data_IF_200775363374
#
_entry.id   IF_200775363374
#
_cell.length_a   1.000
_cell.length_b   1.000
_cell.length_c   1.000
_cell.angle_alpha   90.00
_cell.angle_beta   90.00
_cell.angle_gamma   90.00
#
_symmetry.space_group_name_H-M   'P 1'
#
loop_
_entity.id
_entity.type
_entity.pdbx_description
1 polymer ?
#
# COMPACT_ATOMS: atom_id res chain seq x y z
N UNK A 1 -34.98 22.30 9.29
CA UNK A 1 -33.80 22.31 8.52
C UNK A 1 -33.86 21.02 7.69
N UNK A 2 -33.74 21.44 6.68
CA UNK A 2 -33.68 20.34 4.88
C UNK A 2 -32.35 19.57 5.30
N UNK A 3 -32.22 18.13 6.29
CA UNK A 3 -31.05 17.44 5.77
C UNK A 3 -31.07 17.04 4.42
N UNK A 4 -30.36 18.12 3.89
CA UNK A 4 -29.93 17.53 2.25
C UNK A 4 -28.77 16.51 2.39
N UNK A 5 -28.92 15.41 2.23
CA UNK A 5 -28.06 14.75 2.20
C UNK A 5 -26.90 14.49 1.48
N UNK A 6 -25.89 15.29 1.25
CA UNK A 6 -25.31 14.77 0.14
C UNK A 6 -25.03 13.67 -0.16
N UNK A 7 -25.51 12.71 -1.04
CA UNK A 7 -25.03 11.71 -1.82
C UNK A 7 -23.99 12.10 -2.87
N UNK A 8 -22.93 11.67 -2.75
CA UNK A 8 -21.77 12.10 -3.45
C UNK A 8 -22.13 10.46 -4.34
N UNK A 9 -23.12 10.91 -5.74
CA UNK A 9 -22.83 10.00 -6.38
C UNK A 9 -21.97 9.86 -7.49
N UNK A 10 -20.74 10.97 -7.56
CA UNK A 10 -19.73 10.53 -8.57
C UNK A 10 -18.08 10.84 -7.29
N UNK A 11 -17.88 10.01 -6.67
CA UNK A 11 -16.81 10.52 -6.10
C UNK A 11 -15.04 10.91 -6.58
N UNK A 12 -15.26 10.78 -7.85
CA UNK A 12 -14.07 11.13 -8.30
C UNK A 12 -14.33 12.41 -9.44
N UNK A 13 -15.75 12.91 -9.72
CA UNK A 13 -16.28 14.64 -9.78
C UNK A 13 -16.03 15.41 -8.50
N UNK A 14 -16.21 14.89 -7.33
CA UNK A 14 -16.08 15.88 -5.96
C UNK A 14 -15.29 15.67 -5.95
N UNK A 15 -13.84 14.61 -5.80
CA UNK A 15 -12.58 15.37 -5.90
C UNK A 15 -11.96 16.10 -6.66
N UNK A 16 -12.39 16.10 -7.71
CA UNK A 16 -11.62 16.88 -9.08
C UNK A 16 -12.33 18.46 -8.94
N UNK A 17 -13.47 18.68 -8.53
CA UNK A 17 -13.37 20.17 -7.87
C UNK A 17 -13.39 20.48 -7.00
N UNK A 18 -12.80 19.72 -5.95
CA UNK A 18 -12.29 20.24 -4.76
C UNK A 18 -11.08 20.91 -4.77
N UNK A 19 -10.32 21.73 -3.90
CA UNK A 19 -9.20 22.76 -4.39
C UNK A 19 -8.07 21.59 -3.43
N UNK A 20 -8.84 19.92 -3.34
CA UNK A 20 -7.15 19.43 -2.32
C UNK A 20 -6.14 19.40 -3.44
N UNK A 21 -5.83 18.94 -4.43
CA UNK A 21 -4.67 18.69 -5.08
C UNK A 21 -4.49 20.02 -5.42
N UNK A 22 -4.75 21.45 -5.43
CA UNK A 22 -4.05 22.51 -5.75
C UNK A 22 -3.80 22.80 -4.32
N UNK A 23 -4.31 22.56 -3.42
CA UNK A 23 -3.71 23.20 -1.87
C UNK A 23 -2.69 22.21 -1.29
N UNK A 24 -2.51 20.95 -1.85
CA UNK A 24 -1.37 20.21 -1.74
C UNK A 24 0.01 20.79 -2.79
N UNK A 25 -0.18 20.82 -3.79
CA UNK A 25 0.41 21.26 -4.73
C UNK A 25 1.22 22.56 -4.78
N UNK A 26 0.35 23.71 -3.79
CA UNK A 26 1.00 24.67 -2.89
C UNK A 26 1.25 24.64 -1.67
N UNK A 27 1.51 23.40 -1.25
CA UNK A 27 1.92 23.51 0.17
C UNK A 27 1.30 23.63 1.04
N UNK A 28 -0.15 23.91 0.94
CA UNK A 28 -0.98 24.77 2.00
C UNK A 28 -1.56 23.53 2.71
N UNK A 29 -1.22 21.75 2.23
CA UNK A 29 -1.77 21.26 3.06
C UNK A 29 -0.71 19.97 3.12
N UNK A 30 -0.43 19.36 3.84
CA UNK A 30 0.41 18.14 4.09
C UNK A 30 -0.31 16.63 2.87
N UNK A 31 0.91 16.17 3.16
CA UNK A 31 0.94 14.90 2.17
C UNK A 31 0.02 13.62 3.40
N UNK A 32 -0.13 13.82 4.22
CA UNK A 32 -0.73 13.15 4.79
C UNK A 32 -2.10 13.69 5.15
N UNK A 33 -2.40 14.90 5.17
CA UNK A 33 -4.01 15.44 5.09
C UNK A 33 -4.29 15.55 3.60
N UNK A 34 -3.27 15.58 2.64
CA UNK A 34 -3.70 14.99 0.99
C UNK A 34 -3.88 13.47 1.04
N UNK A 35 -3.59 12.58 1.50
CA UNK A 35 -3.41 11.06 1.70
C UNK A 35 -5.28 11.06 2.89
N UNK A 36 -5.02 11.32 3.71
CA UNK A 36 -6.59 11.14 3.99
C UNK A 36 -7.95 12.29 3.25
N UNK A 37 -7.51 13.22 2.87
CA UNK A 37 -8.48 13.40 1.72
C UNK A 37 -8.87 12.26 0.98
N UNK A 38 -7.60 12.11 0.07
CA UNK A 38 -7.94 10.91 -1.04
C UNK A 38 -8.56 9.67 -0.88
N UNK A 39 -8.12 9.25 0.34
CA UNK A 39 -8.96 8.10 1.15
C UNK A 39 -10.40 8.81 1.48
N UNK A 40 -10.60 9.57 2.19
CA UNK A 40 -12.28 9.95 2.26
C UNK A 40 -13.17 10.08 1.00
N UNK A 41 -12.59 11.07 -0.10
CA UNK A 41 -12.80 10.91 -1.65
C UNK A 41 -12.86 9.65 -2.55
N UNK A 42 -12.50 8.53 -1.84
CA UNK A 42 -12.42 7.20 -2.98
C UNK A 42 -13.68 6.31 -1.90
N UNK A 43 -14.03 6.89 -0.60
CA UNK A 43 -15.61 6.09 0.55
C UNK A 43 -14.63 5.53 1.33
N UNK A 44 -13.19 5.47 1.45
CA UNK A 44 -12.45 4.59 2.89
C UNK A 44 -12.82 5.28 3.62
N UNK A 45 -13.37 4.78 5.28
CA UNK A 45 -13.25 5.60 6.23
C UNK A 45 -13.16 4.33 7.35
N UNK A 46 -12.89 4.73 8.53
CA UNK A 46 -12.55 4.25 9.93
C UNK A 46 -13.54 3.42 10.38
N UNK A 47 -14.73 4.36 10.07
CA UNK A 47 -16.19 2.79 10.82
C UNK A 47 -16.34 1.54 10.00
N UNK A 48 -15.16 1.66 8.54
CA UNK A 48 -15.68 0.04 7.54
C UNK A 48 -14.24 -0.77 7.38
N UNK A 49 -13.86 -1.42 8.25
CA UNK A 49 -12.38 -2.50 8.66
C UNK A 49 -12.06 -2.80 6.96
N UNK A 50 -13.52 -3.23 6.43
CA UNK A 50 -12.98 -3.55 4.71
C UNK A 50 -12.50 -2.75 3.76
N UNK A 51 -13.07 -1.41 4.06
CA UNK A 51 -12.50 0.00 3.42
C UNK A 51 -12.23 1.05 4.42
N UNK A 52 -11.25 0.65 5.13
CA UNK A 52 -10.05 1.41 6.07
C UNK A 52 -9.17 2.11 4.92
N UNK A 53 -8.67 3.21 5.23
CA UNK A 53 -7.80 4.37 5.06
C UNK A 53 -6.66 3.01 4.75
N UNK A 54 -5.62 3.74 3.56
CA UNK A 54 -4.55 3.50 3.16
C UNK A 54 -3.35 4.21 3.08
N UNK A 55 -2.21 3.72 3.85
CA UNK A 55 -1.21 4.27 3.50
C UNK A 55 -0.02 3.40 2.47
N UNK A 56 1.25 3.92 1.64
CA UNK A 56 1.49 3.38 1.07
C UNK A 56 3.21 2.95 2.27
N UNK A 57 3.66 1.75 1.64
CA UNK A 57 4.98 1.76 2.63
C UNK A 57 5.96 3.08 1.60
N UNK A 58 6.80 3.48 2.69
CA UNK A 58 7.74 4.76 2.01
C UNK A 58 9.52 4.44 2.26
N UNK A 59 9.43 3.85 3.28
CA UNK A 59 11.17 3.28 3.68
C UNK A 59 11.19 2.05 3.11
N UNK A 60 12.37 1.69 2.17
CA UNK A 60 12.51 -0.08 2.09
C UNK A 60 13.69 -0.73 3.30
N UNK A 61 14.60 -0.08 3.97
CA UNK A 61 15.88 -0.20 4.59
C UNK A 61 15.17 -0.11 6.00
N UNK A 62 15.06 -1.22 6.36
CA UNK A 62 14.25 -1.97 7.78
C UNK A 62 15.44 -2.43 8.79
N UNK A 63 16.87 -2.89 7.87
CA UNK A 63 17.67 -3.83 8.44
C UNK A 63 18.98 -2.97 9.52
N UNK A 64 19.19 -1.53 8.37
CA UNK A 64 20.49 -0.77 8.94
C UNK A 64 20.05 -0.17 10.21
N UNK A 65 21.43 -0.32 11.02
CA UNK A 65 21.58 0.13 11.88
C UNK A 65 21.20 2.05 11.99
N UNK A 66 21.51 2.75 10.84
CA UNK A 66 21.28 3.94 10.67
C UNK A 66 20.96 4.14 9.28
N UNK A 67 19.69 4.98 9.27
CA UNK A 67 19.22 5.26 8.27
C UNK A 67 19.71 6.58 7.28
N UNK A 68 20.12 6.91 6.39
CA UNK A 68 20.04 8.05 5.80
C UNK A 68 18.97 8.36 5.08
N UNK A 69 18.30 9.55 5.11
CA UNK A 69 17.53 10.01 5.00
C UNK A 69 17.86 10.94 3.10
N UNK A 70 18.97 11.23 3.11
CA UNK A 70 19.60 11.84 2.24
C UNK A 70 19.43 11.00 0.75
N UNK A 71 19.73 9.85 1.01
CA UNK A 71 19.90 8.52 0.18
C UNK A 71 18.40 8.01 -0.76
N UNK A 72 18.39 8.80 -1.28
CA UNK A 72 17.06 7.86 -2.59
C UNK A 72 17.05 6.54 -2.41
N UNK A 73 17.99 5.73 -2.02
CA UNK A 73 18.17 3.93 -1.86
C UNK A 73 17.13 3.82 -1.28
N UNK A 74 16.79 4.68 -0.29
CA UNK A 74 16.23 4.34 1.25
C UNK A 74 14.74 4.57 0.85
N UNK A 75 14.85 5.01 0.40
CA UNK A 75 12.80 4.82 -0.20
C UNK A 75 12.30 4.20 -1.37
N UNK A 76 11.01 3.38 -1.01
CA UNK A 76 10.62 2.40 -1.92
C UNK A 76 10.04 3.06 -3.35
N UNK A 77 10.16 2.78 -4.49
CA UNK A 77 9.48 2.94 -5.68
C UNK A 77 8.13 2.77 -5.62
N UNK A 78 7.47 4.25 -5.19
CA UNK A 78 6.44 4.28 -4.78
C UNK A 78 5.16 4.07 -6.25
N UNK A 79 5.54 4.25 -7.24
CA UNK A 79 4.81 3.58 -8.46
C UNK A 79 4.82 2.46 -8.94
N UNK A 80 5.68 1.30 -7.98
CA UNK A 80 5.60 0.45 -8.06
C UNK A 80 4.67 -0.53 -6.86
N UNK A 81 3.58 -1.45 -6.97
CA UNK A 81 3.03 -2.18 -6.02
C UNK A 81 3.78 -3.13 -4.94
N UNK A 82 3.36 -3.18 -3.73
CA UNK A 82 4.28 -4.37 -3.31
C UNK A 82 4.64 -5.46 -3.66
N UNK A 83 3.85 -5.93 -4.78
CA UNK A 83 3.62 -7.35 -5.24
C UNK A 83 4.74 -7.89 -6.24
N UNK A 84 4.73 -6.16 -6.64
CA UNK A 84 6.07 -5.92 -7.87
C UNK A 84 7.40 -5.77 -7.45
N UNK A 85 7.71 -5.46 -6.60
CA UNK A 85 9.23 -4.82 -5.90
C UNK A 85 9.89 -5.80 -5.96
N UNK A 86 9.81 -6.72 -5.59
CA UNK A 86 10.61 -8.19 -5.84
C UNK A 86 10.73 -8.72 -7.06
N UNK A 87 11.24 -8.44 -7.79
CA UNK A 87 11.27 -8.74 -9.16
C UNK A 87 11.28 -10.54 -10.01
N UNK A 88 12.01 -11.24 -9.01
CA UNK A 88 11.89 -12.93 -8.91
C UNK A 88 10.60 -13.06 -8.97
N UNK A 89 10.10 -12.66 -7.63
CA UNK A 89 8.63 -13.36 -7.14
C UNK A 89 7.88 -13.09 -8.02
N UNK A 90 7.73 -11.78 -8.54
CA UNK A 90 6.59 -11.31 -9.70
C UNK A 90 7.05 -11.76 -10.92
N UNK A 91 7.99 -12.26 -11.09
CA UNK A 91 8.10 -12.91 -12.76
C UNK A 91 7.74 -14.45 -12.09
N UNK A 92 8.41 -15.26 -11.32
CA UNK A 92 8.11 -16.76 -10.84
C UNK A 92 7.35 -16.68 -10.17
N UNK A 93 6.05 -16.24 -9.32
CA UNK A 93 5.14 -16.63 -8.66
C UNK A 93 3.72 -15.60 -9.66
N UNK A 94 3.82 -14.50 -9.44
CA UNK A 94 2.79 -13.54 -9.70
C UNK A 94 2.08 -13.65 -11.34
N UNK A 95 2.99 -13.41 -12.32
CA UNK A 95 3.16 -13.52 -13.59
C UNK A 95 3.33 -15.15 -14.14
N UNK A 96 2.96 -16.03 -13.83
CA UNK A 96 3.06 -17.47 -14.27
C UNK A 96 1.91 -17.78 -13.72
N UNK A 97 1.25 -17.66 -12.25
CA UNK A 97 -0.51 -17.61 -12.13
C UNK A 97 -0.81 -17.27 -13.20
N UNK A 98 -0.48 -16.11 -13.47
CA UNK A 98 -2.08 -15.08 -14.48
C UNK A 98 -1.27 -15.84 -15.78
N UNK A 99 0.02 -16.71 -16.39
CA UNK A 99 0.26 -16.96 -17.62
C UNK A 99 -0.88 -18.44 -17.32
N UNK A 100 -0.70 -19.19 -16.28
CA UNK A 100 -0.95 -20.61 -16.53
C UNK A 100 -3.02 -20.27 -15.92
N UNK A 101 -3.03 -19.33 -16.09
CA UNK A 101 -5.08 -19.18 -15.76
C UNK A 101 -5.56 -19.91 -17.21
N UNK A 102 -6.42 -20.37 -16.65
CA UNK A 102 -7.66 -21.26 -17.65
C UNK A 102 -8.46 -20.15 -18.47
N UNK A 103 -8.27 -20.23 -19.67
CA UNK A 103 -8.69 -19.38 -20.76
C UNK A 103 -10.23 -19.77 -20.77
N UNK A 104 -11.11 -20.71 -20.58
CA UNK A 104 -12.35 -21.00 -20.18
C UNK A 104 -13.41 -20.60 -19.07
N UNK A 105 -11.82 -20.37 -17.94
CA UNK A 105 -12.49 -19.49 -16.50
C UNK A 105 -11.82 -18.24 -16.09
N UNK A 106 -12.64 -17.56 -16.77
CA UNK A 106 -12.20 -15.82 -16.30
C UNK A 106 -12.10 -15.18 -14.63
N UNK A 107 -12.30 -16.63 -13.62
CA UNK A 107 -11.89 -16.39 -12.23
C UNK A 107 -10.95 -16.49 -12.00
N UNK A 108 -9.75 -17.09 -12.64
CA UNK A 108 -8.42 -17.38 -12.98
C UNK A 108 -7.58 -16.62 -13.70
N UNK A 109 -7.99 -15.49 -13.70
CA UNK A 109 -6.96 -14.64 -14.41
C UNK A 109 -6.87 -13.32 -13.20
N UNK A 110 -6.44 -13.68 -12.41
CA UNK A 110 -5.30 -12.87 -11.02
C UNK A 110 -3.87 -13.35 -11.12
N UNK A 111 -3.37 -11.82 -10.67
CA UNK A 111 -1.59 -12.36 -10.18
C UNK A 111 -1.99 -12.09 -8.79
N UNK A 112 -2.57 -11.35 -7.90
CA UNK A 112 -2.25 -11.54 -6.22
C UNK A 112 -4.02 -12.01 -5.90
N UNK A 113 -3.95 -12.59 -4.93
CA UNK A 113 -4.69 -13.71 -4.31
C UNK A 113 -5.20 -12.96 -3.21
N UNK A 114 -4.55 -11.98 -2.80
CA UNK A 114 -4.80 -11.50 -1.69
C UNK A 114 -4.85 -9.96 -1.87
N UNK A 115 -5.45 -9.43 -0.94
CA UNK A 115 -5.32 -7.51 -1.17
C UNK A 115 -4.65 -6.86 -0.03
N UNK A 116 -4.40 -5.45 -0.99
CA UNK A 116 -3.49 -4.82 -0.15
C UNK A 116 -3.92 -4.12 0.92
N UNK A 117 -5.05 -4.32 1.51
CA UNK A 117 -5.97 -3.50 2.16
C UNK A 117 -7.64 -4.33 2.45
N UNK A 118 -7.36 -5.06 4.28
CA UNK A 118 -8.86 -5.57 4.14
C UNK A 118 -9.24 -5.44 5.79
N UNK A 119 -10.05 -5.98 6.38
CA UNK A 119 -10.32 -6.14 7.62
C UNK A 119 -9.16 -6.69 8.24
N UNK A 120 -9.03 -7.93 7.56
CA UNK A 120 -7.87 -8.99 8.44
C UNK A 120 -6.50 -7.93 9.06
N UNK A 121 -6.57 -7.22 7.75
CA UNK A 121 -4.79 -6.47 7.87
C UNK A 121 -4.80 -4.96 8.94
N UNK A 122 -5.74 -4.66 8.66
CA UNK A 122 -6.27 -3.59 9.65
C UNK A 122 -6.16 -4.41 11.65
N UNK A 123 -6.86 -5.30 11.25
CA UNK A 123 -7.01 -6.25 12.82
C UNK A 123 -5.41 -6.61 13.27
N UNK A 124 -4.87 -7.24 12.35
CA UNK A 124 -3.54 -7.56 12.40
C UNK A 124 -2.85 -6.43 12.76
N UNK A 125 -2.52 -5.39 12.48
CA UNK A 125 -1.75 -4.51 12.92
C UNK A 125 -2.01 -3.73 13.41
N UNK A 126 -3.27 -3.41 14.75
CA UNK A 126 -3.81 -3.09 14.89
C UNK A 126 -4.11 -3.64 16.89
N UNK A 127 -4.14 -4.86 16.42
CA UNK A 127 -4.27 -5.88 17.71
C UNK A 127 -4.08 -5.70 19.12
N UNK A 128 -3.17 -5.01 19.27
CA UNK A 128 -2.55 -4.28 20.91
C UNK A 128 -3.71 -3.40 21.11
N UNK A 129 -4.33 -2.74 20.25
CA UNK A 129 -5.39 -1.46 20.98
C UNK A 129 -6.62 -2.22 21.08
N UNK A 130 -7.54 -1.63 21.54
CA UNK A 130 -8.70 -1.75 22.19
C UNK A 130 -9.24 -0.32 20.61
N UNK A 131 -10.41 -0.93 20.32
CA UNK A 131 -11.42 -1.87 20.08
C UNK A 131 -10.70 -3.22 19.39
N UNK A 132 -9.60 -3.02 18.75
CA UNK A 132 -9.21 -4.19 17.44
C UNK A 132 -8.71 -5.74 18.23
N UNK A 133 -8.35 -5.44 19.19
CA UNK A 133 -8.18 -6.73 20.02
C UNK A 133 -9.07 -7.70 20.53
N UNK A 134 -9.88 -6.84 20.97
CA UNK A 134 -11.46 -7.58 20.65
C UNK A 134 -12.02 -8.33 19.87
N UNK A 135 -11.66 -7.35 18.98
CA UNK A 135 -12.47 -7.55 17.08
C UNK A 135 -11.62 -8.74 16.36
N UNK A 136 -10.33 -8.53 16.98
CA UNK A 136 -9.00 -9.88 16.24
C UNK A 136 -9.19 -11.69 16.62
N UNK A 137 -9.75 -10.90 17.93
CA UNK A 137 -10.01 -12.00 19.27
C UNK A 137 -11.31 -12.99 19.11
N UNK A 138 -12.28 -12.53 18.45
CA UNK A 138 -13.46 -12.64 17.84
C UNK A 138 -13.13 -13.51 16.51
N UNK A 139 -12.85 -12.35 15.48
CA UNK A 139 -12.41 -13.27 14.26
C UNK A 139 -11.53 -14.22 14.52
N UNK A 140 -10.51 -14.57 15.46
CA UNK A 140 -9.99 -16.00 15.48
C UNK A 140 -10.57 -17.23 16.14
N UNK A 141 -11.81 -17.24 16.33
CA UNK A 141 -12.52 -18.33 17.06
C UNK A 141 -12.74 -18.07 18.58
N UNK A 142 -12.58 -16.99 19.27
CA UNK A 142 -11.89 -16.56 20.73
C UNK A 142 -10.12 -16.76 21.04
N UNK A 143 -9.75 -16.77 20.18
CA UNK A 143 -8.43 -16.71 20.64
C UNK A 143 -7.26 -15.66 19.25
N UNK A 144 -5.82 -15.38 19.79
CA UNK A 144 -5.13 -14.63 19.16
C UNK A 144 -4.64 -15.46 18.25
N UNK A 145 -4.35 -15.31 16.88
CA UNK A 145 -3.77 -16.10 16.11
C UNK A 145 -2.30 -16.64 16.25
N UNK A 146 -2.03 -17.94 15.85
CA UNK A 146 -0.58 -18.08 15.98
C UNK A 146 0.89 -17.00 16.29
N UNK A 147 1.55 -17.14 16.92
CA UNK A 147 2.96 -15.89 17.02
C UNK A 147 3.45 -15.46 16.38
N UNK A 148 3.98 -16.55 15.49
CA UNK A 148 4.68 -16.68 14.09
C UNK A 148 3.64 -15.71 13.15
N UNK A 149 2.66 -15.80 13.15
CA UNK A 149 1.66 -15.42 11.55
C UNK A 149 1.38 -13.71 12.35
N UNK A 150 1.89 -13.52 13.88
CA UNK A 150 1.30 -12.26 14.14
C UNK A 150 2.08 -10.83 13.80
N UNK A 151 2.08 -9.65 13.93
CA UNK A 151 2.55 -8.81 13.76
C UNK A 151 3.48 -8.58 14.76
N UNK A 152 5.06 -8.43 14.55
CA UNK A 152 5.53 -8.51 15.68
C UNK A 152 6.88 -7.40 15.21
N UNK A 153 7.05 -7.17 13.99
CA UNK A 153 8.48 -6.77 13.61
C UNK A 153 8.04 -6.02 12.20
N UNK A 154 8.71 -4.40 12.45
CA UNK A 154 8.56 -3.90 11.17
C UNK A 154 9.07 -4.30 9.91
N UNK A 155 10.70 -4.94 10.45
CA UNK A 155 11.61 -5.66 9.77
C UNK A 155 10.84 -6.43 8.70
N UNK A 156 10.46 -7.51 9.86
CA UNK A 156 9.81 -8.58 9.04
C UNK A 156 8.37 -8.92 8.50
N UNK A 157 7.77 -7.99 8.88
CA UNK A 157 6.57 -7.51 7.72
C UNK A 157 6.64 -6.82 6.55
N UNK A 158 7.74 -6.11 6.16
CA UNK A 158 8.19 -6.02 5.07
C UNK A 158 9.10 -6.85 3.96
N UNK A 159 9.90 -7.73 5.11
CA UNK A 159 10.14 -8.30 3.92
C UNK A 159 9.10 -9.52 3.90
N UNK A 160 8.09 -9.62 4.40
CA UNK A 160 7.42 -11.15 4.27
C UNK A 160 6.34 -10.13 2.89
N UNK A 161 6.44 -8.63 2.93
CA UNK A 161 5.74 -8.43 1.88
C UNK A 161 6.68 -8.46 0.47
N UNK A 162 7.97 -8.43 0.50
CA UNK A 162 8.90 -8.53 -0.68
C UNK A 162 8.97 -9.93 -0.91
N UNK A 163 8.60 -10.63 -0.09
CA UNK A 163 8.95 -12.43 -0.24
C UNK A 163 7.37 -13.40 -0.23
N UNK A 164 6.85 -12.95 0.69
CA UNK A 164 5.72 -14.19 0.82
C UNK A 164 4.48 -13.85 -0.46
N UNK A 165 4.14 -15.08 -1.46
CA UNK A 165 3.46 -14.37 -2.21
C UNK A 165 1.97 -14.04 -2.01
N UNK A 166 1.46 -14.72 -0.49
CA UNK A 166 0.14 -14.11 -0.06
C UNK A 166 0.16 -12.39 0.86
N UNK A 167 1.16 -12.51 0.93
CA UNK A 167 1.57 -10.94 1.37
C UNK A 167 1.87 -9.43 0.17
N UNK A 168 0.60 -8.58 0.81
CA UNK A 168 1.30 -7.39 -0.81
C UNK A 168 0.36 -5.90 -0.01
N UNK A 169 0.32 -6.03 1.64
CA UNK A 169 -0.28 -5.15 2.69
C UNK A 169 0.58 -4.11 2.28
N UNK A 170 -0.33 -2.68 2.25
CA UNK A 170 -0.01 -1.87 2.36
C UNK A 170 -0.14 -0.75 3.47
N UNK A 171 0.57 -0.07 4.16
CA UNK A 171 0.05 0.57 5.73
C UNK A 171 -1.06 1.19 5.94
N UNK A 172 -1.70 1.43 7.12
CA UNK A 172 -2.26 2.44 7.83
C UNK A 172 -2.03 3.68 8.14
N UNK A 173 -2.89 4.75 7.99
CA UNK A 173 -2.45 5.99 8.57
C UNK A 173 -1.80 5.90 9.86
N UNK A 174 -1.95 5.03 10.23
CA UNK A 174 -1.65 4.80 12.18
C UNK A 174 -0.04 4.29 12.27
N UNK A 175 0.74 3.84 11.02
CA UNK A 175 1.91 3.91 10.83
C UNK A 175 2.43 5.86 11.27
N UNK A 176 1.68 6.73 10.97
CA UNK A 176 2.28 8.25 10.54
C UNK A 176 1.77 9.01 11.74
N UNK A 177 1.20 8.55 12.54
CA UNK A 177 0.33 9.24 13.71
C UNK A 177 0.45 8.88 15.05
N UNK A 178 0.15 7.51 15.01
CA UNK A 178 -0.12 6.62 16.00
C UNK A 178 0.77 6.03 16.40
N UNK A 179 1.56 6.00 17.86
CA UNK A 179 2.50 5.14 17.76
C UNK A 179 1.96 4.20 18.83
N UNK A 180 1.33 4.14 19.63
CA UNK A 180 0.23 3.15 20.72
C UNK A 180 -0.18 1.54 20.19
N UNK A 181 -0.44 1.44 18.74
CA UNK A 181 -0.50 0.33 18.69
C UNK A 181 0.71 -0.85 18.20
N UNK A 182 1.96 -0.22 18.43
CA UNK A 182 3.55 -0.71 18.26
C UNK A 182 3.21 -1.27 19.98
N UNK A 183 2.87 -1.19 20.83
CA UNK A 183 3.14 -0.94 22.19
C UNK A 183 1.78 -2.29 23.01
N UNK A 184 2.42 -3.33 23.38
CA UNK A 184 1.48 -4.44 23.99
C UNK A 184 1.00 -3.42 25.72
N UNK A 185 0.13 -2.65 25.72
CA UNK A 185 0.08 -1.47 26.83
C UNK A 185 -0.94 -2.50 27.84
N UNK A 186 -1.74 -3.20 27.10
CA UNK A 186 -3.60 -3.94 27.40
C UNK A 186 -2.38 -5.49 28.32
N UNK A 187 -1.02 -5.06 28.04
CA UNK A 187 -0.36 -6.93 28.65
C UNK A 187 -1.18 -7.85 27.72
N UNK A 188 -1.52 -8.01 26.57
CA UNK A 188 -2.06 -9.27 25.75
C UNK A 188 -1.05 -10.52 25.78
N UNK A 189 -1.66 -12.00 25.97
CA UNK A 189 -0.91 -12.95 25.75
C UNK A 189 -0.78 -13.40 24.32
N UNK A 190 0.15 -12.84 23.91
CA UNK A 190 0.34 -13.11 22.28
C UNK A 190 0.90 -14.19 21.90
N UNK A 191 0.87 -15.04 22.77
CA UNK A 191 1.89 -16.21 22.89
C UNK A 191 3.03 -16.22 22.18
N UNK A 192 4.14 -17.70 22.27
CA UNK A 192 5.32 -17.85 21.56
C UNK A 192 5.41 -18.08 20.29
N UNK A 193 6.43 -17.10 19.29
CA UNK A 193 7.14 -18.23 18.16
C UNK A 193 7.52 -19.62 18.45
N UNK A 194 7.68 -20.08 17.10
CA UNK A 194 8.49 -21.45 17.33
C UNK A 194 9.57 -21.98 17.76
N UNK A 195 10.43 -20.33 17.62
CA UNK A 195 11.95 -19.83 18.29
C UNK A 195 11.97 -19.56 19.69
N UNK A 196 10.82 -19.66 20.46
CA UNK A 196 10.27 -19.50 21.69
C UNK A 196 10.44 -18.03 22.01
N UNK A 197 10.35 -17.48 21.27
CA UNK A 197 10.17 -15.55 21.80
C UNK A 197 8.90 -15.12 22.01
N UNK A 198 8.73 -14.70 23.03
CA UNK A 198 7.56 -13.80 23.05
C UNK A 198 7.07 -12.86 22.62
N UNK A 199 5.88 -12.93 21.69
CA UNK A 199 5.24 -12.29 21.07
C UNK A 199 4.57 -11.11 22.59
N UNK A 200 5.43 -9.69 22.40
CA UNK A 200 5.31 -8.42 22.80
C UNK A 200 4.65 -7.51 22.29
N UNK A 201 5.65 -6.23 22.68
CA UNK A 201 5.88 -5.15 21.43
C UNK A 201 6.41 -5.58 20.42
N UNK A 202 5.73 -4.53 19.53
CA UNK A 202 6.23 -4.60 17.85
C UNK A 202 8.13 -4.33 17.90
N UNK A 203 9.04 -4.96 17.15
CA UNK A 203 10.64 -4.76 16.96
C UNK A 203 10.31 -3.88 16.21
N UNK A 204 11.18 -2.46 16.14
CA UNK A 204 11.42 -1.28 15.20
C UNK A 204 12.86 -1.49 14.78
N UNK A 205 13.19 -0.98 13.47
CA UNK A 205 14.19 -0.68 13.30
C UNK A 205 15.56 -0.48 14.07
N UNK A 206 16.55 -0.76 14.02
CA UNK A 206 17.22 -0.11 14.68
C UNK A 206 17.67 1.26 14.81
N UNK A 207 17.48 1.91 13.25
CA UNK A 207 17.53 3.31 13.31
C UNK A 207 16.81 4.46 14.43
N UNK A 208 15.96 3.43 14.79
CA UNK A 208 14.49 3.94 15.28
C UNK A 208 15.13 3.66 16.70
N UNK A 209 15.92 2.98 17.44
CA UNK A 209 16.25 2.41 18.32
C UNK A 209 17.50 3.10 19.16
N UNK A 210 18.26 3.55 18.10
CA UNK A 210 20.19 3.97 18.49
C UNK A 210 20.14 5.43 18.23
N UNK A 211 18.81 6.15 18.20
CA UNK A 211 19.12 7.54 17.78
C UNK A 211 18.57 8.47 19.35
N UNK A 212 18.49 7.33 19.98
CA UNK A 212 18.29 7.86 21.56
C UNK A 212 18.73 7.01 22.53
N UNK A 213 20.13 7.40 22.96
CA UNK A 213 20.31 7.28 24.41
C UNK A 213 19.86 7.43 26.06
N UNK A 214 18.63 6.69 26.37
CA UNK A 214 17.45 6.49 27.80
C UNK A 214 16.43 6.57 27.42
N UNK A 215 16.16 5.44 28.66
CA UNK A 215 15.04 4.49 28.74
C UNK A 215 13.52 4.88 29.02
N UNK A 216 13.46 6.17 29.32
CA UNK A 216 12.49 5.98 29.98
C UNK A 216 11.24 7.34 29.35
N UNK A 217 11.84 8.29 28.93
CA UNK A 217 11.24 9.48 27.82
C UNK A 217 11.00 9.71 26.34
N UNK A 218 11.35 8.71 25.73
CA UNK A 218 11.51 8.10 24.49
C UNK A 218 10.52 8.09 23.51
N UNK A 219 9.42 7.53 24.17
CA UNK A 219 8.10 7.12 23.37
C UNK A 219 7.72 8.14 22.45
N UNK A 220 7.67 9.69 22.60
CA UNK A 220 7.48 10.63 22.01
C UNK A 220 8.56 11.01 21.13
N UNK A 221 9.92 10.65 21.34
CA UNK A 221 10.73 11.68 20.57
C UNK A 221 11.54 11.00 19.20
N UNK A 222 11.87 9.32 19.69
CA UNK A 222 11.84 8.09 18.81
C UNK A 222 10.47 8.59 17.54
N UNK A 223 9.73 8.25 17.72
CA UNK A 223 8.39 8.70 17.21
C UNK A 223 8.56 10.09 16.06
N UNK A 224 8.72 11.17 16.92
CA UNK A 224 9.00 12.20 15.70
C UNK A 224 9.59 12.23 14.91
N UNK A 225 10.48 11.47 15.06
CA UNK A 225 12.04 10.91 14.39
C UNK A 225 11.34 10.22 13.01
N UNK A 226 10.40 9.11 13.75
CA UNK A 226 10.15 8.08 12.36
C UNK A 226 8.98 8.67 11.23
N UNK A 227 8.17 10.00 12.35
CA UNK A 227 7.32 10.38 11.54
C UNK A 227 8.00 11.33 10.76
N UNK A 228 8.81 12.01 11.06
CA UNK A 228 9.21 13.73 10.67
C UNK A 228 10.09 12.77 9.25
N UNK A 229 10.79 11.85 9.32
CA UNK A 229 11.33 10.64 8.00
C UNK A 229 10.30 10.54 7.30
N UNK A 230 9.66 10.15 7.92
CA UNK A 230 8.15 9.72 6.94
C UNK A 230 7.77 10.84 6.14
N UNK A 231 7.86 11.94 6.75
CA UNK A 231 6.81 13.04 6.29
C UNK A 231 7.54 13.85 5.29
N UNK A 232 8.91 14.17 5.65
CA UNK A 232 9.81 15.10 4.85
C UNK A 232 10.04 14.67 3.37
N UNK A 233 10.54 13.24 3.51
CA UNK A 233 10.62 12.72 2.22
C UNK A 233 9.56 12.15 1.08
N UNK A 234 8.31 12.82 2.05
CA UNK A 234 6.99 12.25 1.06
C UNK A 234 6.84 13.99 0.22
N UNK A 235 6.78 15.24 0.50
CA UNK A 235 6.49 16.04 -0.14
C UNK A 235 8.24 16.06 -1.68
N UNK A 236 9.32 15.10 -0.91
CA UNK A 236 9.98 15.28 -2.56
C UNK A 236 9.77 14.18 -2.93
N UNK A 237 9.68 12.87 -2.65
CA UNK A 237 8.88 11.90 -3.26
C UNK A 237 7.82 12.08 -4.27
N UNK A 238 6.88 12.87 -3.43
CA UNK A 238 5.53 13.30 -4.87
C UNK A 238 6.19 14.46 -5.52
N UNK A 239 6.98 15.20 -5.14
CA UNK A 239 7.48 16.24 -6.17
C UNK A 239 8.22 15.55 -7.29
N UNK A 240 8.80 14.36 -6.92
CA UNK A 240 9.61 13.50 -7.94
C UNK A 240 8.33 12.43 -8.95
N UNK A 241 7.44 12.28 -8.31
CA UNK A 241 6.18 11.79 -9.03
C UNK A 241 5.55 12.40 -9.57
N UNK A 242 5.53 14.10 -9.36
CA UNK A 242 4.38 14.74 -10.67
C UNK A 242 5.59 15.57 -11.58
N UNK A 243 7.18 15.04 -11.42
CA UNK A 243 7.84 15.37 -12.11
C UNK A 243 8.06 14.03 -12.97
N UNK A 244 8.24 13.13 -12.50
CA UNK A 244 8.60 12.28 -13.07
C UNK A 244 7.25 11.04 -12.90
N UNK A 245 6.33 11.76 -14.24
CA UNK A 245 5.10 10.92 -14.55
C UNK A 245 3.49 10.89 -13.42
N UNK A 246 2.72 11.44 -13.92
CA UNK A 246 1.27 11.10 -13.59
C UNK A 246 0.76 10.00 -13.18
N UNK A 247 1.68 8.94 -13.34
CA UNK A 247 1.29 7.44 -12.81
C UNK A 247 1.31 7.32 -11.37
N UNK A 248 1.92 7.70 -10.50
CA UNK A 248 2.48 7.29 -9.12
C UNK A 248 0.68 7.94 -8.55
N UNK A 249 0.74 8.70 -8.60
CA UNK A 249 -0.52 9.23 -7.68
C UNK A 249 -1.73 8.72 -8.56
N UNK A 250 -1.66 8.43 -9.61
CA UNK A 250 -3.05 7.52 -10.35
C UNK A 250 -2.83 5.94 -9.62
N UNK A 251 -1.26 5.49 -9.15
CA UNK A 251 -1.76 4.28 -8.80
C UNK A 251 -2.02 4.12 -7.30
N UNK A 252 -1.72 5.36 -6.55
CA UNK A 252 -2.65 5.97 -5.47
C UNK A 252 -3.73 5.90 -5.22
N UNK A 253 -4.78 6.33 -6.40
CA UNK A 253 -5.57 6.80 -6.70
C UNK A 253 -6.92 5.48 -7.50
N UNK A 254 -5.82 4.71 -8.08
CA UNK A 254 -6.40 3.78 -8.15
C UNK A 254 -6.62 2.55 -7.36
N UNK A 255 -5.85 2.89 -6.26
CA UNK A 255 -5.67 1.83 -5.19
C UNK A 255 -6.71 2.38 -4.47
N UNK A 256 -6.93 3.43 -3.83
CA UNK A 256 -8.08 4.44 -3.49
C UNK A 256 -9.47 4.13 -3.61
N UNK A 257 -9.36 4.32 -5.10
CA UNK A 257 -10.87 4.90 -5.78
C UNK A 257 -11.38 3.05 -6.02
N UNK A 258 -11.78 1.99 -5.13
CA UNK A 258 -12.34 1.56 -5.80
C UNK A 258 -12.27 0.19 -6.45
N UNK A 259 -12.47 -1.46 -5.70
CA UNK A 259 -12.92 -2.61 -6.50
C UNK A 259 -12.63 -3.06 -8.30
N UNK A 260 -13.30 -1.91 -8.66
CA UNK A 260 -13.81 -1.53 -10.44
C UNK A 260 -12.09 -1.14 -10.75
N UNK A 261 -11.29 -0.95 -10.12
CA UNK A 261 -9.16 -0.32 -10.51
C UNK A 261 -9.01 -1.45 -10.57
N UNK A 262 -9.48 -2.42 -9.66
CA UNK A 262 -8.08 -3.50 -9.32
C UNK A 262 -8.28 -4.18 -10.92
N UNK A 263 -9.43 -4.59 -11.77
CA UNK A 263 -9.59 -4.87 -12.65
C UNK A 263 -8.36 -4.36 -14.27
N UNK A 264 -8.73 -2.83 -14.13
CA UNK A 264 -7.73 -1.53 -14.84
C UNK A 264 -6.30 -1.94 -14.63
N UNK A 265 -6.01 -2.22 -12.89
CA UNK A 265 -4.41 -1.77 -12.90
C UNK A 265 -3.65 -3.21 -12.78
N UNK A 266 -5.00 -4.39 -12.47
CA UNK A 266 -3.64 -5.48 -13.14
C UNK A 266 -4.23 -5.28 -15.15
N UNK A 267 -4.88 -5.09 -15.76
CA UNK A 267 -4.34 -4.91 -17.08
C UNK A 267 -3.79 -4.14 -17.33
N UNK A 268 -3.43 -3.11 -16.64
CA UNK A 268 -2.28 -1.65 -16.57
C UNK A 268 -0.89 -2.47 -16.77
N UNK A 269 -0.45 -3.31 -16.06
CA UNK A 269 0.15 -3.69 -15.49
C UNK A 269 0.91 -5.03 -16.23
N UNK A 270 0.25 -5.91 -16.78
CA UNK A 270 -0.07 -6.23 -17.84
C UNK A 270 0.80 -6.31 -19.17
N UNK A 271 -0.25 -4.96 -19.38
CA UNK A 271 -0.11 -4.34 -20.72
C UNK A 271 1.30 -3.79 -20.92
N UNK A 272 1.75 -2.89 -19.94
CA UNK A 272 3.14 -2.69 -19.67
C UNK A 272 4.31 -3.48 -19.78
N UNK A 273 4.08 -4.72 -19.17
CA UNK A 273 4.70 -5.63 -19.37
C UNK A 273 4.91 -6.19 -20.58
N UNK A 274 3.89 -6.75 -21.42
CA UNK A 274 3.95 -7.12 -22.80
C UNK A 274 4.78 -6.11 -23.83
N UNK A 275 4.11 -4.84 -23.60
CA UNK A 275 5.41 -3.70 -24.28
C UNK A 275 6.59 -3.94 -23.56
N UNK A 276 7.03 -3.69 -22.65
CA UNK A 276 8.62 -3.78 -21.99
C UNK A 276 9.29 -4.93 -22.45
N UNK A 277 9.01 -6.09 -21.83
CA UNK A 277 9.54 -7.07 -22.14
C UNK A 277 9.52 -8.53 -23.27
N UNK A 278 8.24 -8.71 -23.48
CA UNK A 278 7.62 -8.93 -24.44
C UNK A 278 8.11 -8.15 -26.24
N UNK A 279 8.45 -6.91 -25.61
CA UNK A 279 8.30 -6.05 -27.21
C UNK A 279 7.26 -5.77 -27.58
N UNK A 280 5.94 -6.05 -27.60
CA UNK A 280 4.91 -5.94 -28.15
C UNK A 280 4.22 -4.25 -28.23
N UNK A 281 3.90 -3.88 -29.50
CA UNK A 281 3.11 -2.73 -29.56
C UNK A 281 2.00 -2.42 -28.85
N UNK A 282 1.56 -1.59 -28.47
CA UNK A 282 0.60 -1.15 -27.56
C UNK A 282 -1.16 -1.54 -27.98
N UNK A 283 -0.53 -1.51 -29.56
CA UNK A 283 -1.76 -2.40 -29.44
C UNK A 283 -1.62 -3.97 -29.76
N UNK A 284 -1.01 -4.65 -30.10
CA UNK A 284 -0.49 -5.56 -29.67
C UNK A 284 -0.79 -6.83 -28.35
N UNK A 285 -0.07 -5.54 -27.20
CA UNK A 285 -0.35 -5.88 -25.91
C UNK A 285 -1.70 -5.86 -25.77
N UNK A 286 -2.40 -4.94 -26.29
CA UNK A 286 -3.98 -4.82 -26.33
C UNK A 286 -5.09 -5.74 -26.38
N UNK A 287 -4.77 -6.07 -28.04
CA UNK A 287 -5.03 -7.26 -28.18
C UNK A 287 -5.17 -8.39 -27.80
N UNK A 288 -3.67 -9.34 -27.48
CA UNK A 288 -3.48 -9.85 -26.71
C UNK A 288 -4.49 -10.04 -25.33
N UNK A 289 -4.38 -8.97 -24.45
CA UNK A 289 -5.29 -9.08 -23.60
C UNK A 289 -6.69 -9.43 -23.66
N UNK A 290 -7.17 -8.56 -24.97
CA UNK A 290 -8.73 -8.60 -25.41
C UNK A 290 -9.16 -10.30 -25.74
N UNK A 291 -7.92 -11.19 -26.17
CA UNK A 291 -8.58 -11.94 -26.93
C UNK A 291 -8.54 -13.08 -25.24
N UNK A 292 -7.92 -12.68 -24.14
CA UNK A 292 -8.32 -13.40 -22.90
C UNK A 292 -9.24 -12.90 -22.01
N UNK A 293 -9.27 -12.02 -22.08
CA UNK A 293 -10.38 -10.51 -21.19
C UNK A 293 -11.15 -9.56 -22.34
N UNK A 294 -11.98 -10.05 -23.27
CA UNK A 294 -13.08 -9.14 -23.93
C UNK A 294 -13.65 -7.93 -23.59
N UNK A 295 -13.80 -7.74 -22.29
CA UNK A 295 -14.03 -6.41 -21.25
C UNK A 295 -13.36 -5.52 -21.25
N UNK A 296 -11.58 -5.39 -21.93
CA UNK A 296 -10.67 -4.71 -21.58
C UNK A 296 -11.16 -3.40 -22.96
N UNK A 297 -11.46 -2.43 -22.49
CA UNK A 297 -12.26 -1.04 -22.80
C UNK A 297 -11.32 -0.34 -22.19
N UNK A 298 -9.82 -0.02 -22.39
CA UNK A 298 -8.88 1.24 -22.22
C UNK A 298 -9.40 2.60 -22.30
N UNK A 299 -9.87 3.15 -21.72
CA UNK A 299 -10.27 4.78 -21.85
C UNK A 299 -8.83 5.71 -22.67
N UNK A 300 -9.73 6.58 -23.37
CA UNK A 300 -8.56 7.46 -24.58
C UNK A 300 -6.87 8.17 -23.93
N UNK A 301 -7.62 8.62 -22.26
CA UNK A 301 -6.77 9.11 -21.72
C UNK A 301 -5.21 7.80 -20.91
N UNK A 302 -5.50 6.92 -20.77
CA UNK A 302 -4.78 5.34 -20.73
C UNK A 302 -4.40 4.97 -22.16
N UNK A 303 -5.14 5.15 -23.54
CA UNK A 303 -4.11 4.81 -24.73
C UNK A 303 -3.17 5.90 -24.62
N UNK A 304 -3.12 7.36 -24.50
CA UNK A 304 -2.30 8.01 -24.38
C UNK A 304 -0.98 7.71 -23.78
N UNK A 305 -1.31 7.16 -22.81
CA UNK A 305 -0.29 7.19 -21.22
C UNK A 305 0.56 5.43 -22.16
N UNK A 306 -0.13 4.75 -22.36
CA UNK A 306 0.59 3.74 -22.99
C UNK A 306 1.95 3.95 -24.28
N UNK A 307 0.98 4.71 -25.06
CA UNK A 307 1.56 5.41 -26.15
C UNK A 307 3.06 6.18 -25.72
N UNK A 308 2.86 7.11 -24.61
CA UNK A 308 3.96 7.29 -23.93
C UNK A 308 5.22 6.74 -23.29
N UNK A 309 4.14 5.57 -22.97
CA UNK A 309 5.33 4.34 -22.45
C UNK A 309 6.30 3.51 -23.36
N UNK A 310 5.25 3.24 -24.56
CA UNK A 310 6.08 2.50 -25.51
C UNK A 310 7.57 3.49 -26.07
N UNK A 311 6.98 5.34 -26.54
CA UNK A 311 7.83 5.74 -27.34
C UNK A 311 9.17 5.52 -26.27
N UNK A 312 8.97 6.28 -25.22
CA UNK A 312 10.28 5.92 -23.73
C UNK A 312 10.98 4.88 -23.79
N UNK A 313 10.69 3.69 -24.18
CA UNK A 313 11.13 2.70 -24.20
C UNK A 313 11.96 2.08 -25.37
N UNK A 314 11.25 2.69 -26.79
CA UNK A 314 11.52 2.42 -28.02
C UNK A 314 12.23 3.77 -28.98
N UNK A 315 12.17 4.50 -28.59
CA UNK A 315 12.51 6.05 -29.34
C UNK A 315 13.47 6.79 -28.56
#
# INVERSE_FOLDING_TARGET
VKNDINIIVNRKKEFLKSTVLDDWRKGKITNFEFLMQLNSYSGRSTNDLSQYPIFPWVLQDYESSVLNLDDNRNYRQLGTPIGALNRERFEKNYMQRFKGSDPDDKNTYFMYGTHYSNATIVLTFLMRMEPFAGLHFQQQENKFDYADRLFHSVKEQWKSGLNNTADVKELLPEFYYLPDFLYNVNQLYLGKKQDNTDVDKVILPQWIQKSTNSPEFKIKENYISFIKMQNENYIMNIQLILDNEVNGLQWLAKCSVGCALIRETIVNLNINYLIKYEKMTVLEALDYIRTKREIVQPNIGFMNQLRKYYESLYN
#
